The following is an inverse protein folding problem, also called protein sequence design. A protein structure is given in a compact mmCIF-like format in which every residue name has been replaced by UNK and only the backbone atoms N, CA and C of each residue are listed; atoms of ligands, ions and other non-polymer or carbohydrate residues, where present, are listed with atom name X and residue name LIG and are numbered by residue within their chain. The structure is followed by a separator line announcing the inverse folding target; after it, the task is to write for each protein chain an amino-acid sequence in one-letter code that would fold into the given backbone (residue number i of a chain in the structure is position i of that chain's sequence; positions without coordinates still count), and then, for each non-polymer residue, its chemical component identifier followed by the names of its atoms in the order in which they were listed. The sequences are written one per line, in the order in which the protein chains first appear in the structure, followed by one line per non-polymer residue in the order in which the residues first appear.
data_IF_658656310726
#
_entry.id   IF_658656310726
#
_cell.length_a   1.000
_cell.length_b   1.000
_cell.length_c   1.000
_cell.angle_alpha   90.00
_cell.angle_beta   90.00
_cell.angle_gamma   90.00
#
_symmetry.space_group_name_H-M   'P 1'
#
loop_
_entity.id
_entity.type
_entity.pdbx_description
1 polymer ?
#
# COMPACT_ATOMS: atom_id res chain seq x y z
N UNK A 1 -5.36 -33.92 35.86
CA UNK A 1 -7.07 -32.89 35.34
C UNK A 1 -7.49 -34.18 34.92
N UNK A 2 -9.24 -33.53 35.40
CA UNK A 2 -10.15 -34.43 34.55
C UNK A 2 -10.38 -34.20 33.67
N UNK A 3 -10.83 -34.50 31.86
CA UNK A 3 -11.31 -33.94 30.78
C UNK A 3 -12.50 -33.56 30.88
N UNK A 4 -12.60 -32.44 30.76
CA UNK A 4 -14.41 -32.35 30.47
C UNK A 4 -14.99 -32.75 29.26
N UNK A 5 -14.18 -32.97 28.55
CA UNK A 5 -14.27 -33.54 26.70
C UNK A 5 -15.03 -32.21 26.41
N UNK A 6 -14.89 -31.00 26.43
CA UNK A 6 -15.18 -29.64 25.95
C UNK A 6 -13.69 -29.96 24.98
N UNK A 7 -14.12 -29.30 23.56
CA UNK A 7 -12.97 -28.86 22.59
C UNK A 7 -12.82 -27.80 22.03
N UNK A 8 -11.96 -26.61 21.11
CA UNK A 8 -12.06 -25.93 20.64
C UNK A 8 -13.01 -26.05 19.44
N UNK A 9 -13.42 -27.13 19.11
CA UNK A 9 -14.64 -27.91 18.18
C UNK A 9 -15.92 -26.84 18.65
N UNK A 10 -16.29 -26.91 19.80
CA UNK A 10 -17.16 -26.22 20.50
C UNK A 10 -17.45 -25.05 20.99
N UNK A 11 -16.20 -24.71 20.32
CA UNK A 11 -16.51 -23.22 20.14
C UNK A 11 -16.52 -22.90 18.48
N UNK A 12 -17.68 -21.28 18.63
CA UNK A 12 -18.12 -20.66 17.79
C UNK A 12 -17.30 -19.26 17.16
N UNK A 13 -16.70 -18.75 18.62
CA UNK A 13 -16.01 -17.02 18.70
C UNK A 13 -15.62 -17.37 19.37
N UNK A 14 -14.45 -16.59 19.99
CA UNK A 14 -13.80 -15.92 20.76
C UNK A 14 -13.36 -14.47 20.57
N UNK A 15 -14.03 -13.48 21.33
CA UNK A 15 -13.46 -11.72 20.99
C UNK A 15 -13.07 -11.16 22.27
N UNK A 16 -11.86 -10.56 22.19
CA UNK A 16 -11.47 -9.38 23.40
C UNK A 16 -12.78 -8.39 23.21
N UNK A 17 -13.26 -8.25 24.32
CA UNK A 17 -14.04 -7.06 24.62
C UNK A 17 -14.23 -6.08 25.52
N UNK A 18 -15.00 -5.17 25.87
CA UNK A 18 -14.60 -4.10 27.18
C UNK A 18 -16.37 -3.98 27.77
N UNK A 19 -15.85 -4.79 29.38
CA UNK A 19 -17.40 -4.97 30.01
C UNK A 19 -17.59 -3.77 30.68
N UNK A 20 -18.72 -2.82 29.88
CA UNK A 20 -19.18 -1.73 29.94
C UNK A 20 -19.80 -1.93 31.46
N UNK A 21 -19.59 -1.32 32.86
CA UNK A 21 -20.67 -1.25 33.47
C UNK A 21 -22.08 -0.42 33.72
N UNK A 22 -22.46 -1.02 33.55
CA UNK A 22 -24.60 -0.97 33.94
C UNK A 22 -24.64 -0.24 35.59
N UNK A 23 -24.07 -0.58 36.51
CA UNK A 23 -23.97 -0.09 37.98
C UNK A 23 -22.93 0.71 38.82
N UNK A 24 -23.90 1.74 38.82
CA UNK A 24 -22.39 2.72 39.88
C UNK A 24 -21.07 1.80 40.64
N UNK A 25 -21.44 1.11 41.19
CA UNK A 25 -20.59 0.09 42.20
C UNK A 25 -19.70 -1.08 41.15
N UNK A 26 -19.79 -1.11 39.81
CA UNK A 26 -19.17 -2.10 39.36
C UNK A 26 -18.07 -1.48 38.58
N UNK A 27 -16.62 -1.73 38.76
CA UNK A 27 -15.63 -1.32 37.58
C UNK A 27 -15.79 -1.93 36.68
N UNK A 28 -15.77 -1.82 35.56
CA UNK A 28 -16.29 -1.87 34.25
C UNK A 28 -14.00 -2.57 34.25
N UNK A 29 -14.01 -3.62 33.45
CA UNK A 29 -12.91 -3.61 32.67
C UNK A 29 -12.69 -5.02 31.97
N UNK A 30 -11.68 -5.14 31.48
CA UNK A 30 -11.29 -6.19 29.88
C UNK A 30 -11.55 -7.51 30.00
N UNK A 31 -12.75 -8.05 29.32
CA UNK A 31 -12.65 -9.49 29.16
C UNK A 31 -12.49 -10.10 27.94
N UNK A 32 -12.88 -11.70 27.82
CA UNK A 32 -12.76 -12.36 26.72
C UNK A 32 -14.62 -12.82 26.60
N UNK A 33 -15.42 -12.64 26.14
CA UNK A 33 -16.38 -12.90 25.29
C UNK A 33 -16.49 -13.78 23.96
N UNK A 34 -16.87 -15.11 24.68
CA UNK A 34 -16.76 -16.67 23.77
C UNK A 34 -18.58 -17.14 23.46
N UNK A 35 -18.57 -17.34 22.32
CA UNK A 35 -19.98 -17.75 22.11
C UNK A 35 -19.59 -19.78 21.65
N UNK A 36 -20.25 -20.69 21.69
CA UNK A 36 -20.43 -21.76 21.84
C UNK A 36 -20.98 -22.37 20.59
N UNK A 37 -21.19 -23.29 19.79
CA UNK A 37 -21.67 -24.06 18.62
C UNK A 37 -22.60 -24.58 19.24
N UNK A 38 -24.05 -24.80 18.85
CA UNK A 38 -25.15 -25.20 19.49
C UNK A 38 -25.13 -26.59 20.07
N UNK A 39 -24.21 -27.68 19.67
CA UNK A 39 -23.77 -28.90 20.18
C UNK A 39 -23.13 -28.63 21.65
N UNK A 40 -22.01 -27.96 21.09
CA UNK A 40 -20.92 -27.31 22.34
C UNK A 40 -21.45 -26.51 23.82
N UNK A 41 -22.64 -25.70 23.68
CA UNK A 41 -23.41 -24.79 24.52
C UNK A 41 -24.09 -25.71 25.76
N UNK A 42 -24.85 -27.03 24.88
CA UNK A 42 -25.63 -28.33 25.84
C UNK A 42 -24.15 -29.24 27.01
N UNK A 43 -23.43 -29.25 26.12
CA UNK A 43 -22.25 -29.89 27.11
C UNK A 43 -21.29 -29.22 28.04
N UNK A 44 -21.39 -27.76 27.76
CA UNK A 44 -20.70 -26.92 28.45
C UNK A 44 -21.79 -26.80 29.60
N UNK A 45 -22.91 -26.42 29.64
CA UNK A 45 -24.00 -26.06 30.67
C UNK A 45 -24.11 -27.46 31.64
N UNK A 46 -23.78 -28.63 31.00
CA UNK A 46 -23.65 -29.79 32.17
C UNK A 46 -22.00 -29.72 32.79
N UNK A 47 -21.28 -29.50 32.22
CA UNK A 47 -19.71 -29.60 32.92
C UNK A 47 -20.17 -28.07 34.08
N UNK A 48 -20.53 -26.93 33.23
CA UNK A 48 -20.12 -25.78 34.21
C UNK A 48 -21.29 -25.69 35.83
N UNK A 49 -22.27 -26.24 35.27
CA UNK A 49 -23.61 -26.93 36.49
C UNK A 49 -22.46 -27.55 37.74
N UNK A 50 -21.76 -28.95 37.02
CA UNK A 50 -20.88 -29.30 38.12
C UNK A 50 -19.88 -28.78 38.85
N UNK A 51 -19.32 -27.38 38.41
CA UNK A 51 -18.10 -27.16 38.44
C UNK A 51 -17.99 -25.93 38.98
N UNK A 52 -19.09 -25.11 39.38
CA UNK A 52 -19.73 -24.03 39.96
C UNK A 52 -18.67 -23.37 41.60
N UNK A 53 -18.31 -22.60 41.76
CA UNK A 53 -17.40 -22.58 42.70
C UNK A 53 -15.98 -22.87 42.66
N UNK A 54 -15.76 -23.80 41.63
CA UNK A 54 -14.29 -24.24 40.59
C UNK A 54 -13.90 -23.76 39.66
N UNK A 55 -12.15 -24.10 39.94
CA UNK A 55 -11.58 -23.58 38.12
C UNK A 55 -11.99 -24.60 37.00
N UNK A 56 -12.04 -24.09 36.58
CA UNK A 56 -12.11 -24.91 34.64
C UNK A 56 -10.82 -24.35 34.04
N UNK A 57 -10.23 -25.26 34.00
CA UNK A 57 -8.69 -24.64 33.07
C UNK A 57 -8.53 -25.25 32.03
N UNK A 58 -8.94 -23.79 30.90
CA UNK A 58 -8.14 -24.10 29.69
C UNK A 58 -6.64 -24.35 28.64
N UNK A 59 -7.00 -25.42 28.18
CA UNK A 59 -6.06 -25.89 27.38
C UNK A 59 -5.52 -25.45 26.42
N UNK A 60 -4.30 -25.37 25.66
CA UNK A 60 -4.19 -25.14 24.22
C UNK A 60 -2.45 -26.01 24.09
N UNK A 61 -2.51 -27.03 23.19
CA UNK A 61 -1.56 -27.62 23.11
C UNK A 61 -0.92 -27.89 24.32
N UNK A 62 -2.14 -28.56 25.19
CA UNK A 62 -1.82 -29.24 26.42
C UNK A 62 -0.76 -28.40 27.82
N UNK A 63 -0.63 -26.78 26.88
CA UNK A 63 -0.14 -25.97 28.19
C UNK A 63 -1.36 -25.16 28.63
N UNK A 64 -1.61 -24.93 30.25
CA UNK A 64 -2.61 -24.05 30.56
C UNK A 64 -2.30 -22.61 30.27
N UNK A 65 -3.65 -22.04 29.77
CA UNK A 65 -3.38 -20.89 29.10
C UNK A 65 -4.17 -19.85 29.75
N UNK A 66 -5.31 -20.16 31.10
CA UNK A 66 -6.20 -19.65 31.64
C UNK A 66 -6.98 -20.61 32.38
N UNK A 67 -7.35 -20.26 33.63
CA UNK A 67 -7.93 -21.00 35.03
C UNK A 67 -8.83 -20.25 35.86
N UNK A 68 -9.64 -19.77 35.12
CA UNK A 68 -10.93 -18.96 35.30
C UNK A 68 -12.17 -19.71 35.81
N UNK A 69 -12.80 -19.21 37.42
CA UNK A 69 -13.34 -19.97 38.12
C UNK A 69 -14.51 -19.99 37.84
N UNK A 70 -16.07 -21.17 37.82
CA UNK A 70 -16.85 -21.00 37.09
C UNK A 70 -17.58 -20.63 37.95
N UNK A 71 -18.50 -18.90 37.58
CA UNK A 71 -19.45 -18.61 38.50
C UNK A 71 -20.79 -18.81 38.52
N UNK A 72 -20.95 -19.29 37.13
CA UNK A 72 -22.60 -19.32 37.00
C UNK A 72 -22.58 -20.51 36.04
N UNK A 73 -23.71 -21.42 36.01
CA UNK A 73 -24.11 -22.04 34.67
C UNK A 73 -23.98 -21.49 32.97
N UNK A 74 -23.23 -21.86 32.27
CA UNK A 74 -22.81 -21.26 31.34
C UNK A 74 -23.40 -21.59 30.19
N UNK A 75 -24.63 -21.41 29.11
CA UNK A 75 -25.59 -21.86 28.01
C UNK A 75 -24.16 -21.33 26.64
N UNK A 76 -25.09 -20.60 26.10
CA UNK A 76 -24.73 -20.08 24.49
C UNK A 76 -23.62 -19.53 24.52
N UNK A 77 -23.53 -18.29 25.72
CA UNK A 77 -22.33 -17.20 25.53
C UNK A 77 -21.51 -17.30 26.85
N UNK A 78 -20.58 -16.68 26.99
CA UNK A 78 -19.40 -16.67 28.10
C UNK A 78 -19.03 -15.59 27.96
N UNK A 79 -18.51 -15.50 29.86
CA UNK A 79 -17.09 -13.94 29.77
C UNK A 79 -16.21 -14.53 31.15
N UNK A 80 -15.23 -14.49 29.91
CA UNK A 80 -14.14 -14.62 31.42
C UNK A 80 -13.20 -12.68 31.51
N UNK A 81 -13.42 -13.03 32.56
CA UNK A 81 -12.97 -11.97 33.62
C UNK A 81 -11.63 -12.11 34.04
N UNK A 82 -11.23 -10.95 34.56
CA UNK A 82 -10.31 -10.66 36.06
C UNK A 82 -9.11 -10.67 34.88
N UNK A 83 -8.79 -10.42 33.31
CA UNK A 83 -7.49 -10.37 32.95
C UNK A 83 -7.23 -8.98 32.08
N UNK A 84 -6.04 -8.44 31.74
CA UNK A 84 -6.06 -7.55 31.04
C UNK A 84 -5.88 -7.82 30.02
N UNK A 85 -5.88 -6.25 29.63
CA UNK A 85 -6.27 -5.89 28.43
C UNK A 85 -5.65 -6.41 27.08
N UNK A 86 -4.23 -6.85 27.32
CA UNK A 86 -3.33 -7.15 26.51
C UNK A 86 -3.66 -8.86 26.66
N UNK A 87 -3.62 -9.43 27.61
CA UNK A 87 -3.76 -10.85 28.21
C UNK A 87 -5.52 -11.10 27.63
N UNK A 88 -6.50 -10.39 27.45
CA UNK A 88 -7.47 -10.80 26.56
C UNK A 88 -7.62 -10.97 25.49
N UNK A 89 -7.02 -10.05 24.75
CA UNK A 89 -6.69 -10.09 23.12
C UNK A 89 -5.74 -11.36 22.69
N UNK A 90 -4.86 -11.38 23.87
CA UNK A 90 -4.23 -13.03 23.18
C UNK A 90 -4.48 -13.95 23.34
N UNK A 91 -5.47 -14.16 24.54
CA UNK A 91 -6.49 -15.40 24.73
C UNK A 91 -7.55 -15.58 23.94
N UNK A 92 -7.99 -14.48 23.19
CA UNK A 92 -9.38 -14.33 22.91
C UNK A 92 -8.46 -14.63 21.00
N UNK A 93 -7.65 -14.74 20.98
CA UNK A 93 -6.55 -15.22 19.84
C UNK A 93 -6.34 -17.00 19.84
N UNK A 94 -5.81 -17.38 21.25
CA UNK A 94 -5.36 -18.18 21.41
C UNK A 94 -6.59 -19.13 21.50
N UNK A 95 -7.96 -18.84 21.91
CA UNK A 95 -9.04 -19.50 21.64
C UNK A 95 -10.05 -19.71 20.78
N UNK A 96 -9.17 -19.02 19.85
CA UNK A 96 -10.14 -18.63 18.09
C UNK A 96 -9.37 -19.87 17.70
N UNK A 97 -7.79 -19.78 17.66
CA UNK A 97 -7.06 -20.46 16.98
C UNK A 97 -7.11 -22.29 17.10
N UNK A 98 -7.44 -22.56 18.32
CA UNK A 98 -7.79 -23.79 18.77
C UNK A 98 -9.30 -24.38 17.87
N UNK A 99 -10.12 -23.25 18.07
CA UNK A 99 -11.12 -23.75 16.65
C UNK A 99 -11.26 -23.68 15.60
N UNK A 100 -9.89 -23.63 14.76
CA UNK A 100 -9.59 -23.81 13.64
C UNK A 100 -9.64 -25.44 13.33
N UNK A 101 -10.26 -26.31 12.14
CA UNK A 101 -10.81 -27.41 11.65
C UNK A 101 -9.50 -28.05 11.09
N UNK A 102 -8.35 -27.08 11.11
CA UNK A 102 -7.56 -28.05 10.61
C UNK A 102 -6.30 -28.31 11.64
N UNK A 103 -5.55 -29.23 11.20
CA UNK A 103 -4.66 -29.98 12.33
C UNK A 103 -3.25 -29.24 12.07
N UNK A 104 -3.43 -28.98 10.70
CA UNK A 104 -2.01 -27.99 10.46
C UNK A 104 -1.98 -27.20 9.49
N UNK A 105 -1.58 -25.98 9.58
CA UNK A 105 -1.49 -25.09 8.88
C UNK A 105 -0.33 -24.94 8.14
N UNK A 106 -0.20 -25.35 6.68
CA UNK A 106 1.22 -25.86 5.95
C UNK A 106 1.61 -24.08 5.12
N UNK A 107 2.05 -23.90 5.90
CA UNK A 107 2.30 -22.26 5.52
C UNK A 107 3.38 -22.18 3.97
N UNK A 108 2.63 -21.78 3.24
CA UNK A 108 3.17 -22.36 1.83
C UNK A 108 4.19 -21.36 1.11
N UNK A 109 4.08 -20.07 1.35
CA UNK A 109 4.95 -18.92 1.06
C UNK A 109 4.69 -17.68 2.43
N UNK A 110 5.79 -17.35 3.24
CA UNK A 110 5.85 -16.41 4.04
C UNK A 110 7.03 -15.46 3.71
N UNK A 111 7.21 -14.07 3.49
CA UNK A 111 8.11 -13.44 3.12
C UNK A 111 8.36 -11.75 3.86
N UNK A 112 8.81 -12.37 5.31
CA UNK A 112 9.16 -11.15 6.33
C UNK A 112 10.18 -9.92 5.77
N UNK A 113 9.69 -8.59 5.39
CA UNK A 113 10.89 -8.01 5.24
C UNK A 113 10.95 -7.46 6.33
N UNK A 114 12.65 -7.11 6.97
CA UNK A 114 12.70 -6.78 8.38
C UNK A 114 12.59 -4.90 7.90
N UNK A 115 11.97 -4.16 8.86
CA UNK A 115 12.13 -2.42 8.52
C UNK A 115 13.28 -1.74 8.56
N UNK A 116 14.56 -2.54 8.57
CA UNK A 116 15.57 -1.82 8.12
C UNK A 116 16.28 -2.24 7.03
N UNK A 117 15.98 -3.40 5.91
CA UNK A 117 15.93 -3.39 4.85
C UNK A 117 14.96 -2.83 3.98
N UNK A 118 13.93 -2.55 4.37
CA UNK A 118 12.82 -1.27 3.60
C UNK A 118 13.63 -0.30 3.57
N UNK A 119 14.03 0.39 4.95
CA UNK A 119 14.47 1.76 4.75
C UNK A 119 15.64 2.03 4.16
N UNK A 120 16.57 1.26 4.20
CA UNK A 120 17.22 0.73 3.21
C UNK A 120 17.45 0.91 1.85
N UNK A 121 16.57 0.26 1.18
CA UNK A 121 16.08 0.27 0.06
C UNK A 121 15.69 1.60 -0.30
N UNK A 122 14.96 2.27 0.43
CA UNK A 122 14.50 3.59 0.42
C UNK A 122 15.00 4.48 -0.32
N UNK A 123 16.35 4.41 0.63
CA UNK A 123 17.27 5.61 0.93
C UNK A 123 18.20 5.58 -0.36
N UNK A 124 18.43 3.93 -1.09
CA UNK A 124 19.22 3.24 -2.05
C UNK A 124 18.57 4.52 -3.47
N UNK A 125 17.11 3.99 -3.29
CA UNK A 125 16.21 4.45 -4.38
C UNK A 125 16.03 5.81 -4.81
N UNK A 126 16.15 6.57 -3.28
CA UNK A 126 16.03 8.23 -3.15
C UNK A 126 17.36 8.79 -4.07
N UNK A 127 18.68 8.33 -3.70
CA UNK A 127 20.03 8.35 -4.21
C UNK A 127 19.88 8.23 -5.72
N UNK A 128 19.63 7.04 -5.94
CA UNK A 128 19.44 6.34 -7.36
C UNK A 128 19.05 7.56 -8.31
N UNK A 129 17.82 8.22 -8.07
CA UNK A 129 16.70 8.85 -8.43
C UNK A 129 17.22 10.36 -8.81
N UNK A 130 18.13 10.61 -7.47
CA UNK A 130 18.34 12.21 -7.17
C UNK A 130 19.87 12.07 -8.36
N UNK A 131 20.44 10.81 -8.49
CA UNK A 131 21.60 10.79 -9.32
C UNK A 131 21.24 10.66 -11.16
N UNK A 132 20.16 10.31 -11.21
CA UNK A 132 19.43 9.87 -12.19
C UNK A 132 19.10 11.36 -13.05
N UNK A 133 18.28 11.89 -11.89
CA UNK A 133 17.50 13.44 -12.35
C UNK A 133 18.89 14.32 -12.52
N UNK A 134 19.70 14.58 -11.44
CA UNK A 134 20.84 15.43 -12.00
C UNK A 134 21.71 15.04 -13.23
N UNK A 135 22.05 13.81 -13.69
CA UNK A 135 23.20 13.26 -14.81
C UNK A 135 21.91 13.91 -15.99
N UNK A 136 20.41 13.28 -16.20
CA UNK A 136 19.24 13.94 -16.88
C UNK A 136 19.26 15.51 -17.49
N UNK A 137 19.89 16.14 -15.83
CA UNK A 137 19.92 17.86 -16.39
C UNK A 137 20.64 18.09 -16.78
N UNK A 138 22.07 17.60 -16.60
CA UNK A 138 23.06 18.03 -17.15
C UNK A 138 23.36 17.84 -18.64
N UNK A 139 22.84 16.68 -19.08
CA UNK A 139 22.78 16.29 -20.74
C UNK A 139 21.68 17.42 -21.19
N UNK A 140 20.62 17.33 -20.61
CA UNK A 140 19.77 18.73 -20.78
C UNK A 140 20.21 19.93 -21.52
N UNK A 141 20.83 20.41 -20.42
CA UNK A 141 21.60 21.77 -20.05
C UNK A 141 22.69 21.75 -21.39
N UNK A 142 23.59 21.05 -21.31
CA UNK A 142 24.89 20.71 -22.39
C UNK A 142 24.33 20.31 -23.62
N UNK A 143 23.40 19.71 -23.89
CA UNK A 143 23.03 19.40 -25.44
C UNK A 143 21.90 20.45 -25.89
N UNK A 144 21.22 21.02 -25.62
CA UNK A 144 20.13 22.09 -25.61
C UNK A 144 20.38 23.64 -25.28
N UNK A 145 21.18 23.69 -24.58
CA UNK A 145 21.36 25.18 -23.95
C UNK A 145 20.40 25.70 -23.44
N UNK A 146 19.53 26.74 -23.81
CA UNK A 146 18.36 27.59 -22.91
C UNK A 146 17.26 26.44 -23.22
N UNK A 147 16.75 26.21 -24.02
CA UNK A 147 15.94 24.64 -24.29
C UNK A 147 16.21 23.84 -22.81
N UNK A 148 16.93 23.14 -23.25
CA UNK A 148 17.56 22.45 -21.85
C UNK A 148 17.39 23.40 -20.82
N UNK A 149 17.45 24.08 -19.88
CA UNK A 149 17.51 24.23 -19.05
C UNK A 149 15.82 25.16 -18.74
N UNK A 150 15.20 25.15 -19.63
CA UNK A 150 13.63 25.69 -19.97
C UNK A 150 13.05 23.78 -19.38
N UNK A 151 13.38 22.52 -20.15
CA UNK A 151 12.84 21.26 -19.62
C UNK A 151 13.56 20.82 -18.45
N UNK A 152 14.56 21.46 -17.77
CA UNK A 152 14.92 21.13 -16.50
C UNK A 152 13.56 21.82 -15.71
N UNK A 153 13.37 22.53 -16.08
CA UNK A 153 12.16 23.40 -15.04
C UNK A 153 11.04 22.94 -15.13
N UNK A 154 10.85 22.41 -16.38
CA UNK A 154 9.35 21.60 -16.76
C UNK A 154 9.48 19.95 -15.95
N UNK A 155 10.49 19.04 -15.85
CA UNK A 155 11.26 18.51 -15.34
C UNK A 155 10.67 18.50 -13.80
N UNK A 156 11.38 19.57 -13.11
CA UNK A 156 11.27 19.81 -11.31
C UNK A 156 9.51 19.93 -11.42
N UNK A 157 8.62 20.54 -11.86
CA UNK A 157 7.45 20.54 -12.15
C UNK A 157 6.95 19.08 -12.18
N UNK A 158 6.82 18.55 -13.44
CA UNK A 158 6.82 17.40 -13.32
C UNK A 158 6.97 16.54 -12.54
N UNK A 159 7.91 16.46 -11.50
CA UNK A 159 8.40 15.66 -10.31
C UNK A 159 7.68 15.89 -9.27
N UNK A 160 7.51 17.52 -9.25
CA UNK A 160 6.48 17.96 -7.86
C UNK A 160 4.62 17.69 -8.30
N UNK A 161 4.13 17.48 -9.43
CA UNK A 161 3.09 16.99 -9.61
C UNK A 161 2.63 15.33 -9.49
N UNK A 162 4.30 14.78 -9.93
CA UNK A 162 3.70 13.38 -9.55
C UNK A 162 3.76 13.17 -8.07
N UNK A 163 4.67 13.47 -7.09
CA UNK A 163 4.84 13.73 -5.76
C UNK A 163 3.52 14.08 -4.88
N UNK A 164 2.75 15.08 -5.88
CA UNK A 164 1.75 15.28 -4.75
C UNK A 164 0.52 14.63 -5.83
N UNK A 165 0.04 14.34 -6.70
CA UNK A 165 -0.79 13.18 -6.73
C UNK A 165 -0.70 12.10 -5.68
N UNK A 166 0.78 11.13 -5.91
CA UNK A 166 1.37 10.29 -5.16
C UNK A 166 0.46 10.53 -3.42
N UNK A 167 0.48 11.60 -2.80
CA UNK A 167 0.32 12.13 -1.50
C UNK A 167 -1.04 12.00 -1.51
N UNK A 168 -2.17 12.71 -2.76
CA UNK A 168 -3.06 12.41 -2.70
C UNK A 168 -4.45 11.50 -2.53
N UNK A 169 -3.81 10.32 -3.53
CA UNK A 169 -3.86 8.86 -4.12
C UNK A 169 -3.80 8.17 -2.93
N UNK A 170 -4.42 7.59 -2.43
CA UNK A 170 -4.08 6.61 -0.79
C UNK A 170 -2.69 4.95 -2.00
N UNK A 171 -2.04 5.69 -2.57
CA UNK A 171 -1.37 4.43 -3.16
C UNK A 171 0.33 4.11 -2.52
N UNK A 172 -0.06 2.42 -2.04
CA UNK A 172 1.17 2.13 -1.46
C UNK A 172 2.37 2.16 -2.58
N UNK A 173 3.10 3.59 -2.00
CA UNK A 173 4.41 3.29 -2.98
C UNK A 173 5.76 1.88 -2.24
N UNK A 174 5.62 1.17 -2.96
CA UNK A 174 6.41 0.16 -3.13
C UNK A 174 7.92 0.38 -3.33
N UNK A 175 8.88 -0.39 -3.38
CA UNK A 175 10.40 -0.49 -3.82
C UNK A 175 10.00 -0.14 -5.45
N UNK A 176 9.35 -1.22 -6.32
CA UNK A 176 8.91 -1.00 -7.83
C UNK A 176 8.06 -0.16 -8.03
N UNK A 177 7.27 0.59 -7.40
CA UNK A 177 6.48 1.94 -7.63
C UNK A 177 7.95 3.05 -7.49
N UNK A 178 9.04 2.76 -7.15
CA UNK A 178 9.99 4.30 -6.92
C UNK A 178 10.17 3.82 -8.30
N UNK A 179 11.25 2.35 -8.68
CA UNK A 179 11.41 1.98 -9.97
C UNK A 179 10.60 2.44 -11.49
N UNK A 180 9.32 2.40 -11.26
CA UNK A 180 8.57 2.64 -12.03
C UNK A 180 8.38 4.51 -12.19
N UNK A 181 8.37 5.59 -10.98
CA UNK A 181 8.62 6.64 -10.82
C UNK A 181 9.81 6.97 -11.39
N UNK A 182 10.98 6.29 -11.37
CA UNK A 182 12.01 6.72 -11.77
C UNK A 182 12.57 6.72 -13.58
N UNK A 183 12.02 5.42 -14.14
CA UNK A 183 11.76 5.22 -15.52
C UNK A 183 10.85 6.68 -16.14
N UNK A 184 9.31 6.00 -15.20
CA UNK A 184 9.26 8.00 -16.06
C UNK A 184 9.59 9.49 -16.03
N UNK A 185 10.39 9.64 -15.22
CA UNK A 185 11.24 11.15 -15.30
C UNK A 185 12.44 10.74 -16.56
N UNK A 186 12.90 9.69 -16.68
CA UNK A 186 13.61 9.61 -18.14
C UNK A 186 12.47 9.87 -19.04
N UNK A 187 11.68 8.89 -19.38
CA UNK A 187 10.08 9.41 -20.45
C UNK A 187 9.87 10.50 -20.38
N UNK A 188 9.57 11.53 -19.45
CA UNK A 188 9.62 12.72 -19.17
C UNK A 188 10.11 13.55 -19.78
N UNK A 189 11.39 13.34 -20.43
CA UNK A 189 12.18 14.43 -20.99
C UNK A 189 12.44 13.86 -22.13
N UNK A 190 11.85 12.77 -22.70
CA UNK A 190 12.30 12.28 -24.42
C UNK A 190 10.96 12.97 -24.94
N UNK A 191 9.81 13.62 -24.42
CA UNK A 191 9.00 14.36 -25.06
C UNK A 191 9.43 15.86 -25.66
N UNK A 192 10.20 16.23 -24.47
CA UNK A 192 10.48 17.75 -24.49
C UNK A 192 11.82 17.54 -25.39
N UNK A 193 12.64 16.37 -25.71
CA UNK A 193 13.64 16.23 -26.69
C UNK A 193 12.83 16.30 -27.94
N UNK A 194 11.98 15.48 -28.38
CA UNK A 194 11.60 15.47 -29.40
C UNK A 194 10.74 17.12 -30.31
N UNK A 195 9.67 17.34 -29.05
CA UNK A 195 9.54 18.62 -29.21
C UNK A 195 10.80 19.77 -30.16
N UNK A 196 11.89 19.65 -29.23
CA UNK A 196 12.65 20.54 -29.25
C UNK A 196 13.89 20.22 -30.67
N UNK A 197 13.94 19.27 -31.38
CA UNK A 197 14.25 18.40 -32.30
C UNK A 197 13.10 18.90 -33.66
N UNK A 198 12.15 19.05 -33.67
CA UNK A 198 11.49 19.13 -34.37
C UNK A 198 11.39 20.81 -34.38
N UNK A 199 11.20 21.27 -33.64
CA UNK A 199 11.29 22.56 -33.46
C UNK A 199 12.66 23.29 -34.18
N UNK A 200 13.80 22.43 -34.01
CA UNK A 200 14.98 23.04 -34.39
C UNK A 200 15.12 22.57 -35.82
N UNK A 201 14.35 21.77 -36.28
CA UNK A 201 14.53 21.27 -37.76
C UNK A 201 14.06 22.34 -38.57
N UNK A 202 12.48 23.06 -38.21
CA UNK A 202 11.48 23.97 -38.53
C UNK A 202 12.57 25.42 -38.46
N UNK A 203 13.63 25.51 -37.33
CA UNK A 203 14.63 26.41 -37.59
C UNK A 203 15.63 26.38 -38.72
N UNK A 204 16.02 25.72 -38.69
CA UNK A 204 17.08 25.43 -39.79
C UNK A 204 16.54 25.53 -41.01
N UNK A 205 15.61 25.15 -41.68
CA UNK A 205 14.35 25.80 -43.02
C UNK A 205 14.19 27.11 -42.74
N UNK A 206 14.45 28.13 -41.60
CA UNK A 206 14.19 29.44 -41.72
C UNK A 206 13.09 29.90 -41.35
N UNK A 207 12.41 29.09 -40.84
CA UNK A 207 11.05 29.76 -39.87
C UNK A 207 11.22 30.52 -39.02
N UNK A 208 10.03 31.40 -38.83
CA UNK A 208 10.44 32.31 -37.47
C UNK A 208 10.38 31.45 -36.25
N UNK A 209 10.75 32.19 -35.24
CA UNK A 209 11.35 31.50 -34.30
C UNK A 209 9.36 30.83 -33.61
N UNK A 210 8.65 31.55 -33.74
CA UNK A 210 7.10 31.75 -33.04
C UNK A 210 6.47 30.29 -33.41
N UNK A 211 6.85 30.57 -35.49
CA UNK A 211 6.02 29.89 -36.54
C UNK A 211 6.56 28.22 -35.91
N UNK A 212 7.92 27.90 -35.65
CA UNK A 212 9.15 27.01 -35.42
C UNK A 212 8.44 26.08 -34.61
N UNK A 213 8.26 27.24 -33.11
CA UNK A 213 6.98 26.22 -32.28
C UNK A 213 6.05 25.61 -32.25
N UNK A 214 5.13 26.82 -32.83
CA UNK A 214 3.96 25.57 -32.96
C UNK A 214 3.96 24.79 -33.98
N UNK A 215 4.18 24.35 -35.18
CA UNK A 215 4.72 23.53 -36.12
C UNK A 215 5.11 22.23 -35.69
N UNK A 216 6.67 22.46 -34.31
CA UNK A 216 7.33 21.67 -33.60
C UNK A 216 6.57 20.84 -32.87
N UNK A 217 5.51 21.62 -32.08
CA UNK A 217 4.45 20.48 -31.06
C UNK A 217 3.44 19.85 -32.03
N UNK A 218 2.84 20.75 -33.25
CA UNK A 218 2.34 19.83 -33.88
C UNK A 218 2.61 18.45 -34.20
N UNK A 219 3.80 18.61 -35.39
CA UNK A 219 4.45 17.17 -35.79
C UNK A 219 5.30 16.19 -34.95
N UNK A 220 5.24 16.64 -33.16
CA UNK A 220 5.68 16.10 -32.04
C UNK A 220 4.93 15.33 -31.42
N UNK A 221 3.67 16.08 -32.01
CA UNK A 221 2.36 15.52 -30.97
C UNK A 221 1.82 13.83 -31.36
N UNK A 222 1.78 13.56 -32.36
CA UNK A 222 1.46 12.01 -32.75
C UNK A 222 2.33 10.89 -32.28
N UNK A 223 3.39 11.16 -32.39
CA UNK A 223 4.71 10.34 -31.81
C UNK A 223 4.87 10.44 -30.15
N UNK A 224 4.84 11.67 -29.52
CA UNK A 224 4.36 11.60 -28.44
C UNK A 224 3.00 10.99 -27.83
N UNK A 225 1.91 11.09 -27.82
CA UNK A 225 0.59 10.60 -27.75
C UNK A 225 0.83 8.71 -28.39
N UNK A 226 1.38 8.80 -29.38
CA UNK A 226 1.04 7.08 -29.99
C UNK A 226 2.57 6.38 -28.45
N UNK A 227 3.47 6.94 -28.07
CA UNK A 227 4.20 6.64 -27.70
C UNK A 227 3.93 6.35 -25.79
N UNK A 228 3.38 7.52 -24.90
CA UNK A 228 2.46 7.69 -24.30
C UNK A 228 1.14 6.28 -23.83
N UNK A 229 0.43 6.03 -25.19
CA UNK A 229 -0.52 5.24 -25.03
C UNK A 229 0.02 4.16 -25.07
N UNK A 230 0.93 3.46 -25.78
CA UNK A 230 1.41 2.73 -25.27
C UNK A 230 1.89 2.00 -24.34
N UNK A 231 2.46 3.08 -23.53
CA UNK A 231 3.18 2.84 -22.42
C UNK A 231 1.52 2.70 -21.47
N UNK A 232 0.23 3.62 -21.44
CA UNK A 232 -0.38 3.33 -20.51
C UNK A 232 -1.01 2.33 -20.81
N UNK A 233 -1.19 1.34 -22.25
CA UNK A 233 -1.54 -0.06 -22.08
C UNK A 233 -0.45 -1.28 -21.51
N UNK A 234 0.58 -0.43 -21.48
CA UNK A 234 1.95 -1.65 -21.02
C UNK A 234 1.16 -1.53 -19.31
N UNK A 235 0.95 -0.51 -18.61
CA UNK A 235 0.44 -0.03 -17.52
C UNK A 235 -0.46 -0.86 -17.00
N UNK A 236 -1.34 -0.95 -17.88
CA UNK A 236 -3.07 -1.10 -17.52
C UNK A 236 -2.86 -2.76 -17.44
N UNK A 237 -2.10 -3.06 -18.41
CA UNK A 237 -1.93 -4.77 -18.71
C UNK A 237 -1.05 -5.27 -17.22
N UNK A 238 0.08 -4.51 -16.84
CA UNK A 238 1.00 -4.90 -15.39
C UNK A 238 -0.22 -4.63 -14.32
N UNK A 239 -1.12 -3.30 -14.53
CA UNK A 239 -1.92 -2.92 -13.25
C UNK A 239 -3.31 -4.77 -13.34
N UNK A 240 -3.76 -5.17 -13.78
CA UNK A 240 -4.45 -6.20 -14.23
C UNK A 240 -4.24 -7.43 -13.80
N UNK A 241 -3.29 -7.91 -14.54
CA UNK A 241 -2.20 -8.80 -14.51
C UNK A 241 -1.14 -9.21 -13.26
N UNK A 242 -0.93 -8.29 -13.56
CA UNK A 242 0.31 -7.79 -12.08
C UNK A 242 0.06 -8.31 -10.11
N UNK A 243 1.08 -8.91 -9.56
CA UNK A 243 0.47 -9.02 -7.99
C UNK A 243 1.29 -7.96 -7.13
N UNK A 244 1.13 -8.00 -6.44
CA UNK A 244 1.74 -7.67 -5.38
C UNK A 244 2.38 -5.62 -5.71
N UNK A 245 3.87 -6.07 -5.64
CA UNK A 245 4.91 -5.00 -6.09
C UNK A 245 4.37 -4.28 -7.48
N UNK A 246 3.99 -5.59 -8.27
CA UNK A 246 3.98 -4.50 -9.77
C UNK A 246 2.81 -4.27 -10.00
N UNK A 247 1.80 -4.52 -9.16
CA UNK A 247 0.37 -3.17 -9.52
C UNK A 247 1.31 -2.15 -8.84
N UNK A 248 1.95 -1.77 -7.83
CA UNK A 248 2.41 -0.50 -7.41
C UNK A 248 3.42 0.21 -8.29
N UNK A 249 4.24 -0.81 -9.51
CA UNK A 249 5.33 -0.32 -10.00
C UNK A 249 4.12 0.07 -11.56
N UNK A 250 3.21 -0.29 -11.85
CA UNK A 250 1.84 0.04 -12.96
C UNK A 250 1.48 1.06 -12.47
N UNK A 251 0.83 1.31 -10.97
CA UNK A 251 0.36 2.69 -10.91
C UNK A 251 1.31 4.20 -11.21
N UNK A 252 2.23 3.38 -10.83
CA UNK A 252 3.64 4.90 -10.86
C UNK A 252 3.78 5.19 -12.05
N UNK A 253 3.85 4.57 -13.22
CA UNK A 253 4.30 4.38 -14.05
C UNK A 253 2.61 5.68 -15.09
N UNK A 254 1.91 4.94 -14.85
CA UNK A 254 0.43 5.23 -15.28
C UNK A 254 0.55 6.55 -14.50
N UNK A 255 0.53 6.98 -13.66
CA UNK A 255 0.60 8.50 -13.35
C UNK A 255 1.47 9.01 -14.06
N UNK A 256 3.02 8.50 -13.75
CA UNK A 256 4.01 9.73 -14.25
C UNK A 256 4.43 9.72 -15.80
N UNK A 257 3.30 8.72 -16.85
CA UNK A 257 3.27 8.83 -18.37
C UNK A 257 1.39 9.98 -18.65
N UNK A 258 0.60 10.02 -17.44
CA UNK A 258 -0.42 10.89 -18.09
C UNK A 258 0.53 12.41 -17.40
N UNK A 259 1.16 12.87 -16.46
CA UNK A 259 1.12 13.91 -15.71
C UNK A 259 2.74 14.32 -16.60
N UNK A 260 3.38 13.23 -17.37
CA UNK A 260 5.04 13.82 -18.84
C UNK A 260 4.29 14.22 -19.49
N UNK A 261 3.30 13.90 -20.21
CA UNK A 261 2.18 14.01 -21.40
C UNK A 261 1.60 15.45 -21.07
N UNK A 262 1.22 15.54 -19.90
CA UNK A 262 0.53 17.23 -19.63
C UNK A 262 1.47 18.14 -19.33
N UNK A 263 2.56 17.56 -19.01
CA UNK A 263 3.87 18.81 -18.91
C UNK A 263 4.40 19.00 -20.19
N UNK A 264 4.90 18.36 -20.78
CA UNK A 264 5.17 18.65 -22.20
C UNK A 264 4.01 19.26 -23.05
N UNK A 265 2.90 18.98 -23.03
CA UNK A 265 2.06 19.65 -24.00
C UNK A 265 2.27 21.06 -23.32
N UNK A 266 1.50 21.24 -22.21
CA UNK A 266 1.08 22.60 -21.46
C UNK A 266 1.95 23.12 -20.82
N UNK A 267 2.93 22.46 -20.17
CA UNK A 267 4.00 23.54 -19.34
C UNK A 267 4.69 24.04 -20.39
N UNK A 268 5.71 23.01 -21.15
CA UNK A 268 7.44 23.24 -21.94
C UNK A 268 6.25 24.27 -23.35
N UNK A 269 5.27 24.08 -23.63
CA UNK A 269 4.45 25.45 -24.99
C UNK A 269 4.49 26.50 -24.30
N UNK A 270 4.06 26.65 -23.36
CA UNK A 270 3.75 27.58 -22.40
C UNK A 270 4.91 28.55 -22.34
N UNK A 271 5.96 28.13 -21.75
CA UNK A 271 6.93 28.36 -21.53
C UNK A 271 8.09 29.55 -22.39
N UNK A 272 7.57 28.02 -23.58
CA UNK A 272 8.29 28.28 -24.91
C UNK A 272 8.05 29.69 -25.71
N UNK A 273 6.65 30.00 -25.53
CA UNK A 273 5.87 31.20 -25.88
C UNK A 273 6.01 32.18 -25.06
N UNK A 274 6.27 32.33 -23.63
CA UNK A 274 6.86 33.12 -22.73
C UNK A 274 8.30 33.88 -23.17
N UNK A 275 9.15 32.93 -23.20
CA UNK A 275 10.63 33.37 -23.35
C UNK A 275 10.75 34.29 -24.75
N UNK A 276 9.87 33.11 -25.80
CA UNK A 276 10.12 33.79 -27.01
C UNK A 276 9.21 34.89 -27.67
N UNK A 277 8.32 35.24 -26.95
CA UNK A 277 7.46 36.21 -26.93
C UNK A 277 8.40 38.31 -26.73
N UNK A 278 9.02 37.91 -26.80
CA UNK A 278 10.11 39.25 -26.87
C UNK A 278 11.14 39.58 -28.07
#
# INVERSE_FOLDING_TARGET
TKSTGITGKDLKSAVADFQQSQSPDSTGGPVVRFELTGPGAKKFSEVTKKLIGKPLVVFLDDVPVSAPIVQSEISNEGVITGVSSDDAKRLAIQLSAGALPVKKIDIISEKTIGPTLGQTSINRSLIAGIVGFIAIAIFMIVYYRLLGLLAVAVLLLYALYVLAIFKLIPVTLTLAGIAGFILSVGMAVDANILIFERMKEELRVGRARAEAIEIGFTRAWSSIRDSNVSSLITATILFWFGTGSVKGFAVALAIGVIISMFTAITVTRTLLRLVYRN
#
